data_IF_890238670802
#
_entry.id   IF_890238670802
#
_cell.length_a   1.000
_cell.length_b   1.000
_cell.length_c   1.000
_cell.angle_alpha   90.00
_cell.angle_beta   90.00
_cell.angle_gamma   90.00
#
_symmetry.space_group_name_H-M   'P 1'
#
loop_
_entity.id
_entity.type
_entity.pdbx_description
1 polymer ?
#
# COMPACT_ATOMS: atom_id res chain seq x y z
N UNK A 1 4.47 -16.35 -11.01
CA UNK A 1 3.75 -15.13 -10.34
C UNK A 1 3.86 -15.70 -8.70
N UNK A 2 3.07 -14.83 -7.47
CA UNK A 2 2.80 -14.86 -6.36
C UNK A 2 1.17 -14.79 -6.39
N UNK A 3 0.80 -15.50 -5.67
CA UNK A 3 -1.00 -15.48 -6.02
C UNK A 3 -1.44 -14.44 -4.65
N UNK A 4 -0.57 -14.79 -3.43
CA UNK A 4 -1.57 -14.08 -2.09
C UNK A 4 -0.04 -13.34 -1.81
N UNK A 5 -0.44 -12.19 -0.69
CA UNK A 5 0.31 -11.86 0.32
C UNK A 5 -0.20 -11.80 1.42
N UNK A 6 0.67 -11.48 2.30
CA UNK A 6 0.80 -11.43 3.77
C UNK A 6 0.48 -9.68 4.26
N UNK A 7 -0.83 -9.46 4.46
CA UNK A 7 -1.55 -7.86 5.28
C UNK A 7 -0.60 -8.20 7.12
N UNK A 8 -0.46 -7.16 7.31
CA UNK A 8 -0.26 -6.49 8.94
C UNK A 8 -1.47 -6.80 9.38
N UNK A 9 -0.87 -8.03 10.25
CA UNK A 9 -1.94 -8.51 11.40
C UNK A 9 -2.61 -7.76 12.66
N UNK A 10 -4.03 -7.33 12.90
CA UNK A 10 -4.66 -6.61 13.73
C UNK A 10 -4.19 -6.03 14.92
N UNK A 11 -3.47 -6.95 15.71
CA UNK A 11 -2.87 -7.00 16.73
C UNK A 11 -1.22 -5.80 16.71
N UNK A 12 -0.76 -6.20 15.89
CA UNK A 12 0.39 -4.31 15.07
C UNK A 12 -0.42 -3.34 15.05
N UNK A 13 -1.74 -3.34 14.58
CA UNK A 13 -2.12 -2.11 13.93
C UNK A 13 -2.98 -1.22 15.32
N UNK A 14 -3.22 -0.32 15.21
CA UNK A 14 -4.23 0.59 16.02
C UNK A 14 -5.71 0.02 15.80
N UNK A 15 -6.12 -0.61 16.85
CA UNK A 15 -7.43 -1.27 16.83
C UNK A 15 -8.72 -0.80 16.24
N UNK A 16 -8.39 0.67 15.58
CA UNK A 16 -10.13 1.17 15.09
C UNK A 16 -9.28 1.17 13.50
N UNK A 17 -8.03 0.57 13.01
CA UNK A 17 -7.60 0.91 12.02
C UNK A 17 -8.25 -0.51 11.26
N UNK A 18 -8.36 -0.25 9.90
CA UNK A 18 -9.25 -1.06 9.34
C UNK A 18 -8.69 -1.41 7.68
N UNK A 19 -8.28 -1.78 6.67
CA UNK A 19 -8.01 -1.97 5.58
C UNK A 19 -8.98 -1.84 4.64
N UNK A 20 -8.97 -1.98 3.55
CA UNK A 20 -10.44 -2.12 2.64
C UNK A 20 -10.63 -3.22 1.98
N UNK A 21 -11.94 -3.55 2.10
CA UNK A 21 -12.32 -4.75 1.48
C UNK A 21 -11.71 -5.18 0.32
N UNK A 22 -11.26 -4.45 -0.51
CA UNK A 22 -11.16 -4.92 -1.82
C UNK A 22 -9.34 -5.66 -1.42
N UNK A 23 -8.56 -4.95 -1.40
CA UNK A 23 -6.93 -5.09 -0.54
C UNK A 23 -7.48 -6.31 0.33
N UNK A 24 -8.14 -6.49 1.35
CA UNK A 24 -8.25 -7.92 1.98
C UNK A 24 -8.48 -8.65 1.19
N UNK A 25 -9.18 -8.79 -0.01
CA UNK A 25 -9.96 -10.07 -0.71
C UNK A 25 -8.41 -10.02 -1.98
N UNK A 26 -7.76 -9.30 -2.59
CA UNK A 26 -6.38 -9.17 -3.01
C UNK A 26 -5.44 -9.61 -2.16
N UNK A 27 -5.00 -9.62 -0.73
CA UNK A 27 -4.43 -10.54 -0.21
C UNK A 27 -4.38 -11.74 -0.18
N UNK A 28 -5.66 -12.56 -0.52
CA UNK A 28 -5.88 -13.68 -0.52
C UNK A 28 -5.79 -14.51 -1.95
N UNK A 29 -6.16 -13.74 -3.02
CA UNK A 29 -6.40 -13.91 -4.65
C UNK A 29 -5.39 -13.09 -5.49
N UNK A 30 -4.26 -12.77 -6.04
CA UNK A 30 -4.05 -12.37 -7.00
C UNK A 30 -4.45 -12.48 -8.36
N UNK A 31 -5.17 -13.76 -8.57
CA UNK A 31 -5.26 -14.22 -10.14
C UNK A 31 -6.24 -12.92 -11.01
N UNK A 32 -7.01 -11.75 -10.22
CA UNK A 32 -7.37 -10.92 -11.51
C UNK A 32 -6.34 -9.51 -11.72
N UNK A 33 -5.00 -9.50 -10.66
CA UNK A 33 -3.90 -8.76 -11.14
C UNK A 33 -3.00 -8.89 -11.78
N UNK A 34 -2.56 -11.06 -11.60
CA UNK A 34 -2.20 -11.67 -12.51
C UNK A 34 -2.62 -11.44 -13.89
N UNK A 35 -3.05 -11.25 -14.44
CA UNK A 35 -4.17 -11.48 -16.06
C UNK A 35 -3.73 -9.98 -16.37
N UNK A 36 -3.06 -8.78 -15.60
CA UNK A 36 -3.09 -7.79 -16.00
C UNK A 36 -1.50 -7.67 -16.58
N UNK A 37 -1.25 -7.47 -18.19
CA UNK A 37 0.17 -7.99 -18.64
C UNK A 37 0.77 -6.66 -18.02
N UNK A 38 2.31 -6.66 -17.55
CA UNK A 38 2.99 -5.81 -17.64
C UNK A 38 2.77 -4.60 -15.94
N UNK A 39 1.49 -4.96 -15.01
CA UNK A 39 0.85 -4.72 -13.86
C UNK A 39 2.33 -4.60 -13.16
N UNK A 40 2.28 -3.38 -12.64
CA UNK A 40 4.36 -2.63 -12.50
C UNK A 40 4.04 -2.76 -10.82
N UNK A 41 3.07 -2.59 -10.29
CA UNK A 41 3.04 -2.96 -9.01
C UNK A 41 3.13 -4.11 -8.02
N UNK A 42 3.81 -4.14 -7.02
CA UNK A 42 4.18 -5.41 -6.55
C UNK A 42 3.57 -5.07 -5.31
N UNK A 43 2.82 -6.34 -4.62
CA UNK A 43 2.36 -6.02 -3.06
C UNK A 43 3.24 -6.59 -2.08
N UNK A 44 3.57 -6.21 -1.55
CA UNK A 44 4.05 -6.18 -0.19
C UNK A 44 3.88 -7.16 0.77
N UNK A 45 4.25 -8.09 1.55
CA UNK A 45 4.21 -8.48 2.53
C UNK A 45 4.70 -7.99 4.04
N UNK A 46 3.76 -8.38 5.22
CA UNK A 46 3.93 -7.49 5.94
C UNK A 46 5.40 -7.40 6.82
N UNK A 47 5.54 -6.25 7.04
CA UNK A 47 6.93 -6.32 7.80
C UNK A 47 6.97 -6.88 8.96
N UNK A 48 7.71 -7.32 9.81
CA UNK A 48 7.65 -8.12 11.24
C UNK A 48 7.56 -6.85 12.17
N UNK A 49 8.29 -6.53 12.19
CA UNK A 49 9.07 -4.83 12.86
C UNK A 49 8.27 -3.92 12.06
N UNK A 50 7.08 -3.39 12.62
CA UNK A 50 6.15 -2.21 12.02
C UNK A 50 6.97 -1.02 12.66
N UNK A 51 6.87 -0.89 13.80
CA UNK A 51 7.15 0.63 14.76
C UNK A 51 8.70 1.07 13.75
N UNK A 52 10.01 0.09 13.87
CA UNK A 52 11.00 0.59 12.53
C UNK A 52 10.50 1.01 11.38
N UNK A 53 9.45 0.12 10.30
CA UNK A 53 8.86 0.46 9.22
C UNK A 53 8.55 2.14 8.97
N UNK A 54 7.40 2.06 9.99
CA UNK A 54 7.18 3.49 10.09
C UNK A 54 7.83 4.22 10.16
N UNK A 55 8.95 3.95 11.25
CA UNK A 55 9.82 5.08 11.26
C UNK A 55 11.00 5.86 10.16
N UNK A 56 11.52 4.03 9.38
CA UNK A 56 11.77 4.34 8.07
C UNK A 56 11.29 5.30 7.09
N UNK A 57 9.82 5.02 6.65
CA UNK A 57 9.02 5.40 5.90
C UNK A 57 8.86 7.27 6.44
N UNK A 58 8.60 7.48 7.63
CA UNK A 58 8.88 9.07 7.99
C UNK A 58 9.42 9.64 7.54
N UNK A 59 10.69 8.92 8.18
CA UNK A 59 12.10 9.57 7.69
C UNK A 59 12.31 10.13 5.92
N UNK A 60 11.77 8.92 5.42
CA UNK A 60 11.72 8.94 3.45
C UNK A 60 11.05 10.38 3.17
N UNK A 61 9.50 9.76 3.58
CA UNK A 61 8.57 10.89 3.37
C UNK A 61 7.93 11.99 4.02
N UNK A 62 8.91 12.40 5.19
CA UNK A 62 8.13 13.25 6.19
C UNK A 62 7.10 13.28 6.50
N UNK A 63 6.19 11.61 6.57
CA UNK A 63 4.50 11.88 6.93
C UNK A 63 4.59 10.36 8.25
N UNK A 64 3.82 10.82 9.07
CA UNK A 64 3.84 10.04 9.90
C UNK A 64 2.68 9.01 9.85
N UNK A 65 3.12 7.94 10.50
CA UNK A 65 2.33 6.51 10.67
C UNK A 65 1.55 6.18 9.13
N UNK A 66 2.83 6.25 8.38
CA UNK A 66 2.68 5.28 6.74
C UNK A 66 3.01 4.26 7.23
N UNK A 67 2.27 2.81 6.41
CA UNK A 67 2.85 1.35 5.90
C UNK A 67 2.54 1.31 4.96
N UNK A 68 3.72 0.63 3.85
CA UNK A 68 3.50 1.05 2.44
C UNK A 68 2.72 -0.68 2.02
N UNK A 69 1.78 -0.88 1.13
CA UNK A 69 1.19 -2.14 0.64
C UNK A 69 1.50 -2.74 -0.48
N UNK A 70 2.02 -1.92 -1.50
CA UNK A 70 2.67 -1.94 -2.87
C UNK A 70 3.87 -1.00 -3.30
N UNK A 71 4.93 -1.82 -3.99
CA UNK A 71 6.00 -1.32 -4.39
C UNK A 71 5.76 -1.03 -6.38
N UNK A 72 6.29 0.09 -6.59
CA UNK A 72 7.15 0.21 -8.18
C UNK A 72 8.25 0.31 -7.85
N UNK A 73 9.38 -0.60 -8.04
CA UNK A 73 11.08 0.25 -7.69
C UNK A 73 10.76 0.93 -6.47
N UNK A 74 11.35 2.24 -6.67
CA UNK A 74 11.49 3.14 -5.30
C UNK A 74 10.20 4.21 -4.90
N UNK A 75 9.22 3.96 -6.20
CA UNK A 75 7.92 4.13 -5.16
C UNK A 75 6.87 2.76 -4.58
N UNK A 76 6.23 3.93 -3.48
CA UNK A 76 5.72 2.93 -2.43
C UNK A 76 4.65 3.70 -2.45
N UNK A 77 3.18 2.75 -2.53
CA UNK A 77 2.30 3.28 -2.24
C UNK A 77 1.76 2.56 -0.50
N UNK A 78 1.19 3.99 -0.19
CA UNK A 78 0.94 3.44 1.59
C UNK A 78 -0.39 3.78 1.98
N UNK A 79 -0.76 3.42 2.77
CA UNK A 79 -2.22 3.28 4.11
C UNK A 79 -1.21 4.25 5.22
N UNK A 80 -1.88 5.19 5.51
CA UNK A 80 -1.93 5.71 7.15
C UNK A 80 -2.65 5.14 7.91
N UNK A 81 -1.85 4.26 8.86
CA UNK A 81 -2.59 3.36 9.97
C UNK A 81 -3.16 4.28 10.94
N UNK A 82 -3.16 5.49 11.19
CA UNK A 82 -4.28 6.48 11.93
C UNK A 82 -5.43 7.09 11.45
N UNK A 83 -5.23 6.48 9.64
CA UNK A 83 -6.62 6.82 9.19
C UNK A 83 -7.83 5.75 9.81
N UNK A 84 -8.74 5.94 10.53
CA UNK A 84 -9.82 4.76 10.82
C UNK A 84 -11.64 5.00 9.88
N UNK A 85 -11.45 5.50 9.03
CA UNK A 85 -12.29 5.60 7.78
C UNK A 85 -13.13 4.09 7.23
N UNK A 86 -12.21 3.22 7.35
CA UNK A 86 -11.84 2.00 7.00
C UNK A 86 -11.80 1.74 5.53
N UNK A 87 -11.68 2.90 5.21
CA UNK A 87 -10.92 3.08 3.34
C UNK A 87 -10.12 4.60 3.52
N UNK A 88 -8.80 4.00 3.73
CA UNK A 88 -7.84 4.68 4.05
C UNK A 88 -7.62 5.49 2.97
N UNK A 89 -7.15 7.03 2.85
CA UNK A 89 -6.02 7.72 1.64
C UNK A 89 -5.12 6.70 1.16
N UNK A 90 -4.74 6.89 -0.45
CA UNK A 90 -3.50 6.11 -0.76
C UNK A 90 -2.10 7.44 -0.56
N UNK A 91 -1.42 7.10 -0.12
CA UNK A 91 -0.03 7.91 -0.43
C UNK A 91 0.70 7.12 -1.18
N UNK A 92 1.18 7.96 -2.42
CA UNK A 92 2.02 7.55 -3.09
C UNK A 92 3.43 8.28 -3.47
N UNK A 93 4.23 7.73 -2.88
CA UNK A 93 6.07 8.21 -2.79
C UNK A 93 6.59 7.85 -3.41
N UNK A 94 7.66 8.43 -4.11
CA UNK A 94 9.53 8.34 -4.34
C UNK A 94 10.28 8.24 -3.66
N UNK A 95 10.42 6.48 -2.54
CA UNK A 95 11.63 6.75 -1.79
C UNK A 95 12.88 7.02 -1.70
N UNK A 96 13.27 7.67 -3.37
CA UNK A 96 14.12 7.80 -4.00
C UNK A 96 14.77 9.27 -3.51
N UNK A 97 12.98 9.98 -3.98
CA UNK A 97 13.42 11.44 -4.47
C UNK A 97 11.70 11.61 -3.71
N UNK A 98 12.53 12.64 -2.07
CA UNK A 98 11.12 12.88 -1.33
C UNK A 98 10.32 14.45 -1.73
N UNK A 99 10.58 14.30 -2.90
CA UNK A 99 9.58 15.81 -3.78
C UNK A 99 8.87 15.69 -4.56
N UNK A 100 8.62 13.99 -4.86
CA UNK A 100 7.99 13.15 -5.95
C UNK A 100 6.67 12.41 -5.35
N UNK A 101 5.43 12.92 -5.07
CA UNK A 101 4.65 12.40 -4.53
C UNK A 101 3.11 12.43 -5.34
N UNK A 102 2.00 11.61 -4.74
CA UNK A 102 0.82 11.66 -5.54
C UNK A 102 -0.15 10.99 -4.22
N UNK A 103 -1.71 11.48 -4.42
CA UNK A 103 -2.71 10.83 -3.57
C UNK A 103 -3.67 10.08 -4.42
N UNK A 104 -4.40 9.61 -3.56
CA UNK A 104 -5.83 8.91 -3.90
C UNK A 104 -6.30 8.47 -2.95
N UNK A 105 -7.95 8.94 -3.36
CA UNK A 105 -9.14 8.85 -2.31
C UNK A 105 -8.84 7.78 -1.79
N UNK A 106 -8.81 6.52 -2.02
CA UNK A 106 -8.86 5.15 -1.41
C UNK A 106 -8.11 4.67 -2.44
N UNK A 107 -7.76 2.76 -2.16
CA UNK A 107 -7.14 1.87 -2.89
C UNK A 107 -8.05 1.71 -4.30
N UNK A 108 -9.09 1.58 -4.31
CA UNK A 108 -9.80 1.47 -5.35
C UNK A 108 -9.47 2.40 -6.77
N UNK A 109 -9.26 3.47 -6.40
CA UNK A 109 -9.15 4.82 -6.76
C UNK A 109 -7.92 4.71 -7.36
N UNK A 110 -6.71 4.44 -6.92
CA UNK A 110 -5.66 4.39 -6.76
C UNK A 110 -5.51 2.77 -8.20
N UNK A 111 -5.82 1.99 -7.51
CA UNK A 111 -5.80 0.77 -8.46
C UNK A 111 -6.14 0.96 -9.72
N UNK A 112 -7.21 0.97 -9.99
CA UNK A 112 -7.89 1.40 -10.78
C UNK A 112 -7.01 2.75 -12.01
N UNK A 113 -6.55 3.52 -11.74
CA UNK A 113 -5.97 4.60 -11.99
C UNK A 113 -4.60 3.99 -12.46
N UNK A 114 -4.18 2.99 -11.70
CA UNK A 114 -2.54 2.22 -12.12
C UNK A 114 -2.63 1.27 -13.34
N UNK A 115 -3.88 0.35 -13.12
CA UNK A 115 -4.18 0.04 -14.37
C UNK A 115 -4.52 0.59 -15.67
N UNK A 116 -5.50 1.44 -15.70
CA UNK A 116 -5.57 2.24 -16.89
C UNK A 116 -4.50 3.05 -17.52
N UNK A 117 -3.26 3.40 -16.31
CA UNK A 117 -1.69 4.03 -17.01
C UNK A 117 -1.19 2.98 -17.74
N UNK A 118 -1.35 1.60 -17.62
CA UNK A 118 -0.63 0.57 -18.51
C UNK A 118 -1.50 0.22 -20.16
N UNK A 119 -2.72 0.59 -20.05
CA UNK A 119 -3.16 0.32 -21.01
C UNK A 119 -3.44 1.64 -21.92
#
# INVERSE_FOLDING_TARGET
MRNTFKIYPNDKLPKQFKFPDYYLKLSRNLDDINKIEYFPWWFEDAEDDIDSYVKILKRLTGVDYLISFARNGDWAACFKITDFSGDPRVYVYDLGNKNSNYEYNDFNDWLQSEIKNIL
#
